data_IF_597265768346
#
_entry.id   IF_597265768346
#
_cell.length_a   1.000
_cell.length_b   1.000
_cell.length_c   1.000
_cell.angle_alpha   90.00
_cell.angle_beta   90.00
_cell.angle_gamma   90.00
#
_symmetry.space_group_name_H-M   'P 1'
#
loop_
_entity.id
_entity.type
_entity.pdbx_description
1 polymer ?
#
# COMPACT_ATOMS: atom_id res chain seq x y z
N UNK A 1 0.07 9.98 -9.53
CA UNK A 1 -0.58 8.47 -8.95
C UNK A 1 1.08 8.89 -8.31
N UNK A 2 2.04 8.51 -8.21
CA UNK A 2 3.39 8.65 -7.43
C UNK A 2 3.33 9.70 -6.62
N UNK A 3 2.66 11.30 -6.78
CA UNK A 3 2.79 12.22 -5.93
C UNK A 3 1.79 11.93 -4.92
N UNK A 4 0.47 11.20 -4.82
CA UNK A 4 -0.50 10.66 -4.22
C UNK A 4 0.30 9.97 -3.31
N UNK A 5 1.04 8.77 -3.99
CA UNK A 5 1.77 7.78 -2.94
C UNK A 5 2.60 8.57 -2.10
N UNK A 6 3.45 9.52 -2.89
CA UNK A 6 4.37 10.21 -1.79
C UNK A 6 3.65 10.85 -0.37
N UNK A 7 2.47 11.66 -0.77
CA UNK A 7 2.08 12.43 0.43
C UNK A 7 1.68 10.70 1.19
N UNK A 8 0.75 10.04 0.70
CA UNK A 8 0.70 9.22 1.63
C UNK A 8 1.75 8.67 2.44
N UNK A 9 2.71 8.19 1.75
CA UNK A 9 3.62 7.54 2.80
C UNK A 9 4.30 9.30 3.84
N UNK A 10 4.26 9.98 3.10
CA UNK A 10 4.63 11.47 4.13
C UNK A 10 3.65 11.41 5.36
N UNK A 11 2.68 11.26 5.33
CA UNK A 11 2.02 11.50 6.00
C UNK A 11 1.77 10.13 7.33
N UNK A 12 2.43 8.55 6.81
CA UNK A 12 2.81 8.00 7.88
C UNK A 12 4.28 8.02 8.33
N UNK A 13 5.09 8.89 7.52
CA UNK A 13 6.85 9.14 7.81
C UNK A 13 6.73 9.91 8.94
N UNK A 14 5.32 11.05 8.91
CA UNK A 14 5.07 11.99 10.23
C UNK A 14 4.86 11.53 11.47
N UNK A 15 3.94 10.44 11.18
CA UNK A 15 3.09 9.46 12.11
C UNK A 15 4.86 8.99 12.98
N UNK A 16 5.63 8.41 12.37
CA UNK A 16 6.43 7.66 13.17
C UNK A 16 6.19 6.12 12.75
N UNK A 17 5.27 6.04 11.93
CA UNK A 17 4.98 4.90 11.33
C UNK A 17 5.97 4.18 10.07
N UNK A 18 5.80 3.00 10.43
CA UNK A 18 7.26 2.01 9.11
C UNK A 18 6.40 2.44 7.75
N UNK A 19 6.72 2.70 6.52
CA UNK A 19 6.06 2.71 5.62
C UNK A 19 7.00 1.86 4.66
N UNK A 20 6.15 0.82 3.43
CA UNK A 20 6.57 0.03 2.67
C UNK A 20 5.77 0.40 1.68
N UNK A 21 6.27 0.94 0.80
CA UNK A 21 6.17 0.81 -0.86
C UNK A 21 6.12 -0.03 -1.95
N UNK A 22 5.29 -0.74 -2.09
CA UNK A 22 5.41 -1.45 -3.16
C UNK A 22 5.29 -1.09 -4.50
N UNK A 23 6.44 -1.03 -5.41
CA UNK A 23 6.91 -0.77 -7.11
C UNK A 23 6.41 -1.69 -7.35
N UNK A 24 6.16 -1.55 -8.98
CA UNK A 24 6.23 -2.85 -9.81
C UNK A 24 7.34 -3.00 -10.47
N UNK A 25 7.73 -1.68 -10.57
CA UNK A 25 9.45 -1.55 -11.66
C UNK A 25 10.51 -0.92 -11.47
N UNK A 26 11.55 -0.91 -11.42
CA UNK A 26 12.83 0.15 -10.81
C UNK A 26 12.65 1.38 -11.15
N UNK A 27 12.04 1.93 -12.39
CA UNK A 27 12.15 2.93 -12.86
C UNK A 27 10.84 3.65 -12.02
N UNK A 28 9.77 3.05 -11.66
CA UNK A 28 9.09 3.46 -10.29
C UNK A 28 10.01 3.88 -9.35
N UNK A 29 10.62 3.00 -8.41
CA UNK A 29 11.34 3.77 -7.55
C UNK A 29 12.07 5.01 -7.76
N UNK A 30 12.76 5.66 -8.86
CA UNK A 30 13.58 6.43 -8.88
C UNK A 30 12.71 7.87 -9.19
N UNK A 31 11.48 7.54 -9.56
CA UNK A 31 9.61 8.42 -9.49
C UNK A 31 9.58 8.41 -8.35
N UNK A 32 9.36 7.30 -6.96
CA UNK A 32 9.23 7.47 -6.16
C UNK A 32 9.80 8.54 -5.46
N UNK A 33 11.33 8.28 -5.27
CA UNK A 33 12.13 8.77 -4.49
C UNK A 33 12.04 10.21 -4.71
N UNK A 34 11.63 10.79 -6.16
CA UNK A 34 12.24 12.33 -6.22
C UNK A 34 10.67 13.04 -5.68
N UNK A 35 9.39 12.42 -5.96
CA UNK A 35 8.15 12.63 -5.73
C UNK A 35 8.16 12.82 -4.23
N UNK A 36 8.68 11.65 -3.24
CA UNK A 36 8.74 11.72 -1.95
C UNK A 36 9.74 13.12 -1.26
N UNK A 37 11.11 13.05 -1.99
CA UNK A 37 11.91 14.71 -1.78
C UNK A 37 10.71 15.94 -2.07
N UNK A 38 10.24 15.72 -3.58
CA UNK A 38 9.31 16.94 -3.88
C UNK A 38 8.39 17.01 -2.64
N UNK A 39 7.93 16.15 -2.03
CA UNK A 39 6.60 16.07 -0.86
C UNK A 39 7.24 16.81 0.60
N UNK A 40 8.72 16.99 0.59
CA UNK A 40 9.51 17.14 1.42
C UNK A 40 10.10 16.24 2.59
N UNK A 41 10.02 14.90 2.10
CA UNK A 41 10.51 13.83 2.88
C UNK A 41 11.60 13.57 3.08
N UNK A 42 12.87 13.47 3.78
CA UNK A 42 14.37 13.11 3.86
C UNK A 42 14.08 11.63 3.51
N UNK A 43 14.24 11.58 2.00
CA UNK A 43 14.31 9.77 1.66
C UNK A 43 15.66 9.05 2.56
N UNK A 44 16.92 9.74 2.04
CA UNK A 44 18.19 8.82 2.79
C UNK A 44 18.15 8.65 4.04
N UNK A 45 17.84 9.83 4.96
CA UNK A 45 17.52 9.50 6.57
C UNK A 45 16.34 8.32 6.53
N UNK A 46 15.21 8.34 5.55
CA UNK A 46 14.14 7.21 6.34
C UNK A 46 14.59 5.77 5.89
N UNK A 47 15.00 5.93 4.73
CA UNK A 47 15.85 4.44 4.42
C UNK A 47 17.15 3.96 5.40
N UNK A 48 18.06 5.07 6.18
CA UNK A 48 19.07 4.80 7.03
C UNK A 48 18.50 3.90 8.15
N UNK A 49 17.23 4.88 8.45
CA UNK A 49 16.29 4.37 9.60
C UNK A 49 15.32 2.97 9.75
N UNK A 50 14.91 2.20 8.37
CA UNK A 50 14.73 1.43 8.06
C UNK A 50 12.74 1.78 8.13
N UNK A 51 12.20 3.09 8.48
CA UNK A 51 11.18 3.66 8.20
C UNK A 51 10.59 3.50 6.94
N UNK A 52 11.43 3.84 5.39
CA UNK A 52 10.83 3.48 4.06
C UNK A 52 11.21 2.64 4.25
N UNK A 53 10.76 1.37 3.44
CA UNK A 53 11.27 0.32 2.36
C UNK A 53 10.63 0.29 0.82
N UNK A 54 11.19 0.16 -0.11
CA UNK A 54 10.68 0.64 -1.49
C UNK A 54 10.81 -1.08 -2.15
N UNK A 55 9.73 -1.86 -2.17
CA UNK A 55 10.63 -3.18 -2.46
C UNK A 55 9.60 -3.58 -4.02
N UNK A 56 9.75 -4.08 -4.64
CA UNK A 56 9.35 -4.64 -6.25
C UNK A 56 7.79 -5.74 -5.68
N UNK A 57 7.22 -5.36 -6.64
CA UNK A 57 5.93 -6.26 -6.77
C UNK A 57 5.44 -7.46 -6.46
N UNK A 58 7.05 -8.26 -7.41
CA UNK A 58 7.65 -9.63 -7.71
C UNK A 58 7.51 -10.09 -6.40
N UNK A 59 8.78 -9.22 -5.21
CA UNK A 59 8.89 -9.58 -3.69
C UNK A 59 7.48 -9.70 -2.99
N UNK A 60 6.35 -8.88 -3.27
CA UNK A 60 5.24 -9.46 -2.58
C UNK A 60 4.46 -10.41 -3.41
N UNK A 61 4.31 -10.26 -4.51
CA UNK A 61 3.30 -11.37 -5.61
C UNK A 61 3.96 -12.80 -5.14
N UNK A 62 5.14 -13.32 -5.15
CA UNK A 62 5.80 -14.54 -4.60
C UNK A 62 5.10 -15.12 -3.17
N UNK A 63 4.60 -14.23 -2.35
CA UNK A 63 3.61 -14.27 -1.16
C UNK A 63 2.22 -13.93 -0.88
N UNK A 64 1.84 -13.46 -2.26
CA UNK A 64 0.70 -12.84 -2.15
C UNK A 64 -0.65 -13.50 -3.18
N UNK A 65 -1.14 -14.56 -3.46
CA UNK A 65 -2.40 -13.94 -4.08
C UNK A 65 -3.50 -13.91 -2.63
N UNK A 66 -4.03 -12.90 -2.30
CA UNK A 66 -4.80 -12.43 -1.47
C UNK A 66 -6.19 -13.11 -2.02
N UNK A 67 -6.98 -13.79 -0.98
CA UNK A 67 -7.03 -13.25 0.36
C UNK A 67 -6.14 -15.14 0.56
N UNK A 68 -4.93 -15.22 0.71
CA UNK A 68 -3.66 -16.17 1.56
C UNK A 68 -3.73 -16.13 2.57
N UNK A 69 -3.67 -17.30 3.49
CA UNK A 69 -3.29 -16.89 5.08
C UNK A 69 -1.81 -16.63 4.81
N UNK A 70 -0.97 -16.67 3.65
CA UNK A 70 0.01 -15.91 3.87
C UNK A 70 0.50 -14.64 3.55
N UNK A 71 -0.23 -13.80 3.25
CA UNK A 71 -0.66 -12.28 3.45
C UNK A 71 -0.78 -11.87 4.56
N UNK A 72 -2.17 -12.20 4.97
CA UNK A 72 -2.17 -12.13 6.54
C UNK A 72 -1.33 -12.56 7.69
N UNK A 73 -0.50 -13.41 7.25
CA UNK A 73 0.53 -13.67 8.06
C UNK A 73 1.86 -12.44 7.86
N UNK A 74 1.93 -12.48 6.78
CA UNK A 74 2.99 -11.17 6.46
C UNK A 74 3.04 -10.20 6.54
N UNK A 75 1.77 -9.27 6.64
CA UNK A 75 1.23 -8.65 7.33
C UNK A 75 0.96 -8.44 8.76
N UNK A 76 1.06 -9.51 9.14
CA UNK A 76 1.27 -9.30 10.71
C UNK A 76 2.87 -9.38 11.43
N UNK A 77 3.28 -10.16 10.83
CA UNK A 77 4.78 -10.06 11.06
C UNK A 77 5.38 -8.91 10.58
N UNK A 78 4.98 -8.06 9.42
CA UNK A 78 6.03 -6.75 9.24
C UNK A 78 5.51 -5.88 10.23
N UNK A 79 3.77 -5.92 10.71
CA UNK A 79 2.99 -4.91 11.95
C UNK A 79 4.01 -5.08 12.98
N UNK A 80 3.97 -6.45 13.96
CA UNK A 80 4.94 -6.82 14.53
C UNK A 80 5.84 -7.07 15.03
N UNK A 81 6.91 -6.45 13.84
CA UNK A 81 8.23 -6.11 13.84
C UNK A 81 8.30 -4.36 13.99
N UNK A 82 7.40 -3.66 13.22
CA UNK A 82 7.68 -2.18 13.15
C UNK A 82 7.42 -1.74 14.71
N UNK A 83 6.33 -2.71 15.36
CA UNK A 83 6.04 -1.84 17.00
C UNK A 83 7.23 -2.42 17.61
N UNK A 84 7.73 -3.62 17.30
CA UNK A 84 9.33 -3.79 18.50
C UNK A 84 10.44 -3.01 17.75
N UNK A 85 10.68 -2.31 16.71
CA UNK A 85 11.32 -1.45 16.23
C UNK A 85 10.85 -0.09 17.14
N UNK A 86 9.97 0.06 17.67
CA UNK A 86 9.41 1.34 18.01
C UNK A 86 8.82 2.40 17.22
N UNK A 87 8.36 1.66 16.04
CA UNK A 87 7.51 2.62 15.20
C UNK A 87 5.91 2.64 15.74
N UNK A 88 5.37 3.31 15.51
CA UNK A 88 4.15 3.57 15.31
C UNK A 88 2.87 2.43 14.98
N UNK A 89 3.11 1.94 13.78
CA UNK A 89 2.04 1.31 13.28
C UNK A 89 3.15 1.24 11.91
N UNK A 90 2.36 0.13 11.19
CA UNK A 90 2.72 -0.40 9.44
C UNK A 90 1.52 0.45 8.84
N UNK A 91 2.16 1.22 7.48
CA UNK A 91 1.67 1.71 6.59
C UNK A 91 2.13 1.30 5.22
N UNK A 92 1.41 0.82 4.49
CA UNK A 92 1.31 0.04 3.24
C UNK A 92 0.56 -0.04 1.77
N UNK A 93 1.52 0.26 0.91
CA UNK A 93 0.63 0.36 -0.56
C UNK A 93 0.79 -0.91 -1.13
N UNK A 94 -0.48 -1.21 -1.98
CA UNK A 94 -0.64 -2.48 -2.65
C UNK A 94 -0.96 -2.03 -3.91
N UNK A 95 -0.57 -2.41 -5.36
CA UNK A 95 -0.46 -1.73 -6.78
C UNK A 95 -1.15 -3.35 -7.25
N UNK A 96 -2.39 -3.16 -7.87
CA UNK A 96 -2.79 -4.17 -8.61
C UNK A 96 -3.01 -3.98 -10.06
N UNK A 97 -1.96 -2.83 -10.62
CA UNK A 97 -1.79 -2.94 -11.95
C UNK A 97 -2.12 -4.11 -12.72
N UNK A 98 -1.36 -5.54 -12.21
CA UNK A 98 -1.20 -6.41 -12.80
C UNK A 98 -1.83 -7.39 -12.23
N UNK A 99 -2.74 -7.52 -11.37
CA UNK A 99 -3.58 -8.38 -11.09
C UNK A 99 -4.32 -9.24 -11.58
N UNK A 100 -4.34 -10.51 -11.45
CA UNK A 100 -4.77 -11.53 -12.59
C UNK A 100 -5.64 -11.84 -11.44
N UNK A 101 -7.24 -11.69 -12.79
CA UNK A 101 -8.64 -11.98 -12.32
C UNK A 101 -9.24 -10.86 -11.82
N UNK A 102 -10.51 -11.07 -11.31
CA UNK A 102 -11.32 -9.61 -11.00
C UNK A 102 -10.91 -8.81 -10.13
N UNK A 103 -10.89 -7.57 -9.90
CA UNK A 103 -10.12 -6.37 -8.98
C UNK A 103 -11.12 -6.61 -8.19
N UNK A 104 -12.18 -6.71 -7.94
CA UNK A 104 -13.30 -6.75 -6.82
C UNK A 104 -12.87 -7.75 -5.92
N UNK A 105 -12.47 -9.20 -6.99
CA UNK A 105 -12.29 -10.16 -6.04
C UNK A 105 -11.33 -9.77 -4.75
N UNK A 106 -10.23 -9.10 -5.43
CA UNK A 106 -8.64 -8.73 -5.07
C UNK A 106 -9.14 -7.88 -3.71
N UNK A 107 -9.69 -6.88 -3.79
CA UNK A 107 -10.46 -5.82 -2.94
C UNK A 107 -11.05 -6.34 -1.56
N UNK A 108 -11.96 -7.53 -1.97
CA UNK A 108 -12.53 -8.10 -1.18
C UNK A 108 -11.42 -9.17 -0.03
N UNK A 109 -10.43 -9.93 -0.98
CA UNK A 109 -9.92 -10.53 -0.08
C UNK A 109 -8.72 -9.61 0.53
N UNK A 110 -8.47 -8.44 0.34
CA UNK A 110 -7.66 -7.58 1.39
C UNK A 110 -8.70 -6.99 2.17
N UNK A 111 -9.60 -6.88 2.05
CA UNK A 111 -10.84 -6.54 3.20
C UNK A 111 -10.65 -7.49 4.37
N UNK A 112 -10.78 -8.50 3.56
CA UNK A 112 -11.42 -10.02 4.86
C UNK A 112 -9.73 -10.21 5.33
N UNK A 113 -8.76 -9.79 4.58
CA UNK A 113 -6.95 -10.17 5.48
C UNK A 113 -7.23 -8.28 6.35
N UNK A 114 -7.22 -7.81 6.32
CA UNK A 114 -7.67 -6.86 7.17
C UNK A 114 -8.33 -6.93 8.44
N UNK A 115 -9.68 -7.41 8.37
CA UNK A 115 -10.20 -7.91 9.16
C UNK A 115 -9.58 -8.81 9.81
N UNK A 116 -9.05 -10.06 9.61
CA UNK A 116 -8.15 -10.96 10.42
C UNK A 116 -7.03 -10.38 11.10
N UNK A 117 -6.61 -9.20 10.46
CA UNK A 117 -4.96 -8.28 11.51
C UNK A 117 -5.92 -7.95 12.62
N UNK A 118 -5.66 -8.49 13.61
CA UNK A 118 -6.21 -7.86 15.14
C UNK A 118 -6.22 -6.29 15.13
N UNK A 119 -7.24 -5.81 15.72
CA UNK A 119 -7.47 -4.53 16.10
C UNK A 119 -6.62 -4.24 16.78
N UNK A 120 -5.76 -4.94 17.61
CA UNK A 120 -4.27 -4.01 18.07
C UNK A 120 -2.97 -3.69 17.25
N UNK A 121 -3.51 -4.53 16.24
CA UNK A 121 -2.04 -4.44 14.86
C UNK A 121 -2.41 -2.76 13.90
N UNK A 122 -1.10 -1.47 14.51
CA UNK A 122 -1.43 -0.58 13.66
C UNK A 122 -1.29 -0.03 12.47
N UNK A 123 -2.05 -1.06 11.50
CA UNK A 123 -1.94 -0.83 10.14
C UNK A 123 -2.73 0.39 9.46
N UNK A 124 -2.67 0.81 8.30
CA UNK A 124 -2.73 1.65 7.35
C UNK A 124 -2.64 1.31 5.91
N UNK A 125 -3.37 0.72 5.05
CA UNK A 125 -3.41 0.16 3.90
C UNK A 125 -3.94 1.19 3.08
N UNK A 126 -3.49 1.49 1.59
CA UNK A 126 -3.82 1.99 0.37
C UNK A 126 -3.73 0.81 -0.67
N UNK A 127 -5.21 0.60 -1.48
CA UNK A 127 -4.83 0.01 -2.46
C UNK A 127 -5.00 0.85 -3.84
N UNK A 128 -4.63 0.62 -4.93
CA UNK A 128 -4.46 1.09 -5.79
C UNK A 128 -4.42 0.05 -6.88
N UNK A 129 -5.72 0.67 -8.15
CA UNK A 129 -5.27 -0.52 -9.00
C UNK A 129 -5.98 0.45 -10.47
N UNK A 130 -5.59 0.38 -11.80
CA UNK A 130 -6.17 1.09 -12.92
C UNK A 130 -7.46 1.08 -12.90
N UNK A 131 -8.27 2.10 -13.49
CA UNK A 131 -9.55 2.35 -13.34
C UNK A 131 -9.83 2.02 -15.31
N UNK A 132 -9.01 1.60 -15.84
CA UNK A 132 -9.74 0.84 -17.71
C UNK A 132 -9.79 -0.66 -17.22
N UNK A 133 -9.10 -1.10 -15.90
CA UNK A 133 -9.77 -2.35 -15.66
C UNK A 133 -11.19 -2.58 -15.09
N UNK A 134 -11.98 -1.64 -14.15
CA UNK A 134 -12.93 -1.54 -13.59
C UNK A 134 -14.16 -1.92 -14.32
N UNK A 135 -15.37 -2.76 -14.46
CA UNK A 135 -16.46 -2.05 -14.67
C UNK A 135 -17.20 -0.91 -13.89
N UNK A 136 -18.37 -0.72 -14.31
CA UNK A 136 -19.04 0.46 -13.42
C UNK A 136 -19.82 -0.23 -12.13
N UNK A 137 -20.28 -1.85 -12.44
CA UNK A 137 -20.44 -2.53 -11.35
C UNK A 137 -19.53 -2.62 -10.31
N UNK A 138 -18.39 -2.50 -10.54
CA UNK A 138 -17.11 -3.45 -9.67
C UNK A 138 -16.97 -2.11 -8.67
N UNK A 139 -16.67 -1.04 -9.50
CA UNK A 139 -16.47 0.84 -9.36
C UNK A 139 -17.53 1.09 -8.41
N UNK A 140 -18.58 0.97 -8.67
CA UNK A 140 -19.95 1.20 -7.48
C UNK A 140 -20.29 0.38 -6.17
N UNK A 141 -19.81 -1.12 -6.31
CA UNK A 141 -19.06 -1.90 -5.06
C UNK A 141 -18.66 -1.55 -4.66
N UNK A 142 -17.09 -0.80 -4.97
CA UNK A 142 -16.25 -0.24 -4.10
C UNK A 142 -16.23 0.95 -3.38
N UNK A 143 -17.26 1.80 -4.27
CA UNK A 143 -17.89 2.80 -3.56
C UNK A 143 -19.15 2.77 -2.37
N UNK A 144 -19.78 1.62 -2.47
CA UNK A 144 -21.01 1.04 -1.35
C UNK A 144 -20.32 0.75 0.17
N UNK A 145 -19.31 0.40 -0.01
CA UNK A 145 -18.13 -0.25 1.19
C UNK A 145 -18.01 0.83 2.55
N UNK A 146 -18.18 1.76 2.54
CA UNK A 146 -17.90 2.98 3.49
C UNK A 146 -15.80 3.09 3.62
N UNK A 147 -15.63 2.75 2.47
CA UNK A 147 -13.80 3.16 2.37
C UNK A 147 -13.95 4.33 1.42
N UNK A 148 -12.88 5.38 2.01
CA UNK A 148 -12.39 6.75 1.37
C UNK A 148 -12.07 6.53 -0.02
N UNK A 149 -12.89 6.39 -1.50
CA UNK A 149 -12.31 6.10 -2.81
C UNK A 149 -11.75 7.57 -2.91
N UNK A 150 -10.69 7.29 -3.73
CA UNK A 150 -9.98 8.43 -4.56
C UNK A 150 -10.03 8.04 -5.84
N UNK A 151 -10.24 8.80 -7.30
CA UNK A 151 -10.60 8.31 -8.42
C UNK A 151 -9.28 9.41 -9.22
N UNK A 152 -8.61 9.05 -9.66
CA UNK A 152 -7.89 10.03 -10.57
C UNK A 152 -8.13 9.68 -12.10
N UNK A 153 -8.56 11.26 -12.78
CA UNK A 153 -9.08 10.70 -14.20
C UNK A 153 -8.22 11.81 -14.89
N UNK A 154 -7.72 11.55 -16.21
CA UNK A 154 -7.22 12.78 -16.84
C UNK A 154 -7.92 14.08 -16.91
N UNK A 155 -7.23 15.00 -16.24
CA UNK A 155 -7.61 15.98 -16.24
C UNK A 155 -7.58 16.69 -14.69
N UNK A 156 -6.17 17.23 -14.22
CA UNK A 156 -6.41 18.04 -12.81
C UNK A 156 -6.52 17.27 -11.73
#
# INVERSE_FOLDING_TARGET
>A
MVELLALYFKEGIEKGERCVWISSEPEETENAKMALENAGVDFERCLRSDQLEIIPAREFQENAALPAPSAVKMLRKRSEKALLEGFSGLRINLDFKKAEGSLSSCFENCRETLEKVNRGENITLLLTCPLEGLSASELLNLMGEQEDLIIKQEGK
#
